data_IF_300246608291
#
_entry.id   IF_300246608291
#
_cell.length_a   1.000
_cell.length_b   1.000
_cell.length_c   1.000
_cell.angle_alpha   90.00
_cell.angle_beta   90.00
_cell.angle_gamma   90.00
#
_symmetry.space_group_name_H-M   'P 1'
#
loop_
_entity.id
_entity.type
_entity.pdbx_description
1 polymer ?
#
# COMPACT_ATOMS: atom_id res chain seq x y z
N UNK A 1 -0.01 6.03 1.43
CA UNK A 1 -0.87 6.69 2.30
C UNK A 1 -1.13 8.37 2.18
N UNK A 2 -0.39 8.52 1.29
CA UNK A 2 -1.13 10.07 0.59
C UNK A 2 -1.79 10.29 -0.36
N UNK A 3 -3.14 11.28 0.38
CA UNK A 3 -3.48 11.38 -1.05
C UNK A 3 -3.94 11.22 -2.09
N UNK A 4 -2.44 12.37 -2.60
CA UNK A 4 -2.09 12.12 -3.74
C UNK A 4 -0.66 11.60 -3.81
N UNK A 5 -0.48 11.53 -5.15
CA UNK A 5 0.90 11.08 -5.96
C UNK A 5 2.11 12.17 -5.52
N UNK A 6 2.83 11.19 -5.22
CA UNK A 6 4.26 11.73 -4.55
C UNK A 6 4.25 13.30 -3.88
N UNK A 7 3.47 13.31 -2.60
CA UNK A 7 3.30 14.59 -1.51
C UNK A 7 2.91 13.64 -0.15
N UNK A 8 3.10 14.68 0.85
CA UNK A 8 3.19 14.02 1.71
C UNK A 8 1.57 14.33 2.65
N UNK A 9 0.93 14.67 1.79
CA UNK A 9 -0.47 15.35 2.00
C UNK A 9 -1.63 14.08 2.31
N UNK A 10 -1.48 13.77 3.63
CA UNK A 10 -2.92 12.21 3.95
C UNK A 10 -3.96 12.85 4.36
N UNK A 11 -4.39 14.18 4.65
CA UNK A 11 -6.06 14.82 4.79
C UNK A 11 -6.80 14.11 3.15
N UNK A 12 -8.03 13.89 4.14
CA UNK A 12 -8.70 13.24 3.34
C UNK A 12 -8.52 11.74 2.27
N UNK A 13 -7.42 11.47 2.50
CA UNK A 13 -6.62 10.05 2.17
C UNK A 13 -7.84 9.04 2.11
N UNK A 14 -7.97 8.35 0.74
CA UNK A 14 -8.93 7.18 0.54
C UNK A 14 -7.38 5.94 1.63
N UNK A 15 -6.30 6.26 1.78
CA UNK A 15 -5.72 4.88 1.76
C UNK A 15 -5.65 5.02 3.26
N UNK A 16 -5.98 6.26 4.57
CA UNK A 16 -6.24 6.00 5.56
C UNK A 16 -7.24 4.97 5.76
N UNK A 17 -8.54 5.43 4.77
CA UNK A 17 -9.63 4.87 5.14
C UNK A 17 -9.49 3.30 5.11
N UNK A 18 -8.98 2.97 3.88
CA UNK A 18 -8.64 1.18 3.09
C UNK A 18 -7.95 0.78 4.45
N UNK A 19 -6.95 1.39 4.81
CA UNK A 19 -6.10 0.75 6.36
C UNK A 19 -7.45 0.47 7.35
N UNK A 20 -7.97 1.53 7.84
CA UNK A 20 -8.63 1.52 9.26
C UNK A 20 -10.08 0.20 9.05
N UNK A 21 -10.51 0.54 7.58
CA UNK A 21 -11.94 -0.29 7.26
C UNK A 21 -11.31 -1.85 7.49
N UNK A 22 -10.18 -1.94 6.88
CA UNK A 22 -9.01 -3.43 6.69
C UNK A 22 -9.09 -4.00 8.65
N UNK A 23 -8.44 -2.98 9.18
CA UNK A 23 -8.23 -3.50 10.66
C UNK A 23 -9.05 -3.52 10.97
N UNK A 24 -9.82 -2.57 10.99
CA UNK A 24 -11.90 -3.01 11.94
C UNK A 24 -12.69 -4.13 11.26
N UNK A 25 -11.93 -5.02 10.56
CA UNK A 25 -12.59 -6.40 10.22
C UNK A 25 -11.71 -7.45 10.24
N UNK A 26 -10.07 -7.18 11.72
CA UNK A 26 -9.47 -7.75 12.05
C UNK A 26 -8.25 -8.69 11.14
N UNK A 27 -8.23 -7.56 9.92
CA UNK A 27 -6.88 -7.94 9.68
C UNK A 27 -6.00 -7.13 10.26
N UNK A 28 -4.27 -7.77 9.84
CA UNK A 28 -3.23 -7.15 10.50
C UNK A 28 -2.49 -6.44 9.07
N UNK A 29 -2.85 -4.99 9.17
CA UNK A 29 -2.13 -3.74 8.03
C UNK A 29 -1.43 -3.38 8.19
N UNK A 30 -0.28 -3.23 7.71
CA UNK A 30 1.03 -2.56 7.93
C UNK A 30 1.19 -1.79 6.47
N UNK A 31 2.18 -0.49 6.26
CA UNK A 31 1.83 -0.12 4.73
C UNK A 31 3.32 0.28 5.02
N UNK A 32 3.41 0.90 3.71
CA UNK A 32 4.81 1.41 2.98
C UNK A 32 4.40 2.76 1.75
N UNK A 33 4.94 3.56 2.45
CA UNK A 33 5.20 5.13 1.36
C UNK A 33 6.36 6.20 2.09
N UNK A 34 6.53 6.60 0.71
CA UNK A 34 8.01 6.96 0.88
C UNK A 34 7.70 8.64 1.67
N UNK A 35 6.75 8.65 1.41
CA UNK A 35 6.56 10.84 1.75
C UNK A 35 5.84 10.90 2.99
N UNK A 36 5.32 9.62 3.57
CA UNK A 36 4.29 9.57 4.75
C UNK A 36 5.09 8.39 5.93
N UNK A 37 6.09 9.24 6.47
CA UNK A 37 6.75 8.17 7.62
C UNK A 37 5.64 7.50 8.68
N UNK A 38 4.95 8.36 8.69
CA UNK A 38 3.69 8.51 10.10
C UNK A 38 2.56 8.87 9.77
N UNK A 39 1.16 7.80 9.77
CA UNK A 39 -0.11 8.42 10.25
C UNK A 39 -0.74 8.14 11.35
N UNK A 40 -1.36 9.30 11.78
CA UNK A 40 -2.25 9.19 12.74
C UNK A 40 -3.61 8.65 12.19
N UNK A 41 -4.29 7.57 13.02
CA UNK A 41 -5.54 6.46 12.89
C UNK A 41 -6.42 7.27 13.69
N UNK A 42 -7.40 6.31 13.89
CA UNK A 42 -9.00 6.82 15.06
C UNK A 42 -8.08 6.84 16.50
N UNK A 43 -8.64 7.53 17.11
CA UNK A 43 -7.90 7.49 18.77
C UNK A 43 -6.52 8.08 18.88
N UNK A 44 -5.84 7.23 19.90
CA UNK A 44 -4.47 7.81 20.37
C UNK A 44 -3.49 6.69 19.68
N UNK A 45 -4.12 5.85 18.20
CA UNK A 45 -3.27 5.00 17.55
C UNK A 45 -2.25 5.98 16.42
N UNK A 46 -1.56 4.95 16.00
CA UNK A 46 -0.50 5.62 14.88
C UNK A 46 -0.04 4.26 14.14
N UNK A 47 0.53 4.47 12.79
CA UNK A 47 1.06 3.61 12.07
C UNK A 47 2.12 4.48 11.53
N UNK A 48 3.25 3.35 11.13
CA UNK A 48 4.90 3.84 10.15
C UNK A 48 4.93 3.32 9.37
N UNK A 49 5.31 4.06 8.27
CA UNK A 49 5.85 3.24 6.99
C UNK A 49 6.72 2.42 7.29
N UNK A 50 6.37 1.26 6.77
CA UNK A 50 7.76 0.39 6.29
C UNK A 50 8.21 -0.29 5.37
N UNK A 51 10.14 -0.42 5.10
CA UNK A 51 10.56 -0.27 4.22
C UNK A 51 9.67 -1.37 2.96
N UNK A 52 9.77 -0.85 1.93
CA UNK A 52 9.41 -1.58 0.86
C UNK A 52 10.75 -2.93 0.66
N UNK A 53 10.86 -3.88 1.18
CA UNK A 53 11.41 -5.36 0.93
C UNK A 53 10.66 -6.43 0.57
N UNK A 54 11.52 -7.13 -0.27
CA UNK A 54 10.74 -8.47 -0.57
C UNK A 54 10.57 -9.07 0.34
N UNK A 55 11.43 -9.37 1.57
CA UNK A 55 10.75 -10.64 2.68
C UNK A 55 9.81 -9.62 3.29
N UNK A 56 9.37 -8.50 3.23
CA UNK A 56 7.92 -7.55 3.94
C UNK A 56 6.77 -8.05 2.88
N UNK A 57 7.43 -8.10 1.80
CA UNK A 57 6.02 -8.05 0.62
C UNK A 57 5.93 -9.78 0.67
N UNK A 58 6.71 -10.37 0.88
CA UNK A 58 6.32 -12.17 1.17
C UNK A 58 6.03 -12.16 2.49
N UNK A 59 6.09 -11.76 2.99
CA UNK A 59 5.03 -11.89 4.42
C UNK A 59 3.72 -11.31 4.71
N UNK A 60 3.34 -10.68 3.04
CA UNK A 60 2.10 -10.14 3.22
C UNK A 60 1.20 -11.42 2.51
N UNK A 61 0.17 -11.53 3.04
CA UNK A 61 -1.10 -12.44 1.82
C UNK A 61 -1.75 -11.48 0.92
N UNK A 62 -2.09 -10.04 1.03
CA UNK A 62 -2.15 -9.23 -0.01
C UNK A 62 -1.46 -8.14 0.38
N UNK A 63 -1.18 -7.32 -1.21
CA UNK A 63 -1.12 -6.02 -1.15
C UNK A 63 -1.82 -5.29 -1.92
N UNK A 64 -2.39 -4.12 -1.31
CA UNK A 64 -3.44 -2.87 -1.98
C UNK A 64 -2.20 -1.71 -2.32
N UNK A 65 -2.88 -1.26 -3.80
CA UNK A 65 -1.90 0.04 -4.35
C UNK A 65 -2.61 1.16 -4.28
N UNK A 66 -2.93 1.82 -3.30
CA UNK A 66 -4.02 2.74 -2.65
C UNK A 66 -3.78 4.53 -3.70
N UNK A 67 -2.21 4.53 -3.76
CA UNK A 67 -1.87 5.25 -3.92
C UNK A 67 -0.77 5.05 -5.25
N UNK A 68 -0.25 5.64 -6.60
CA UNK A 68 0.38 5.03 -7.49
C UNK A 68 1.81 5.99 -7.08
N UNK A 69 2.65 6.24 -6.62
CA UNK A 69 3.63 7.08 -6.19
C UNK A 69 4.86 6.61 -7.57
N UNK A 70 5.33 7.60 -8.24
CA UNK A 70 6.26 7.23 -8.81
C UNK A 70 7.90 6.60 -8.21
N UNK A 71 7.42 6.53 -7.29
CA UNK A 71 8.93 5.80 -6.57
C UNK A 71 8.81 4.48 -6.12
N UNK A 72 7.53 3.88 -6.34
CA UNK A 72 7.49 2.11 -6.54
C UNK A 72 7.70 1.34 -7.66
N UNK A 73 8.58 0.65 -7.54
CA UNK A 73 9.18 -0.20 -8.67
C UNK A 73 8.06 -1.35 -8.38
N UNK A 74 7.12 -1.40 -9.30
CA UNK A 74 6.27 -2.03 -10.03
C UNK A 74 6.74 -3.48 -9.97
N UNK A 75 7.71 -3.78 -10.90
CA UNK A 75 7.50 -5.14 -11.38
C UNK A 75 8.23 -5.90 -10.23
N UNK A 76 9.32 -5.06 -9.40
CA UNK A 76 10.15 -5.60 -7.62
C UNK A 76 8.72 -5.94 -6.93
N UNK A 77 7.47 -4.86 -6.77
CA UNK A 77 6.61 -5.25 -6.26
C UNK A 77 5.72 -6.64 -6.77
N UNK A 78 5.67 -6.75 -8.18
CA UNK A 78 4.93 -8.09 -8.69
C UNK A 78 6.12 -9.43 -8.98
N UNK A 79 6.91 -9.05 -8.10
CA UNK A 79 8.02 -10.29 -8.67
C UNK A 79 7.96 -10.95 -6.98
N UNK A 80 8.03 -10.24 -5.53
CA UNK A 80 7.72 -10.55 -4.44
C UNK A 80 6.25 -10.69 -3.83
N UNK A 81 5.12 -10.03 -4.56
CA UNK A 81 4.22 -9.88 -3.66
C UNK A 81 3.33 -11.42 -4.10
N UNK A 82 2.15 -12.04 -3.22
CA UNK A 82 1.68 -13.08 -3.58
C UNK A 82 -0.06 -12.92 -4.64
N UNK A 83 -0.27 -11.71 -3.91
CA UNK A 83 -1.37 -10.81 -4.43
C UNK A 83 -1.54 -9.33 -4.39
N UNK A 84 -2.12 -8.92 -5.42
CA UNK A 84 -1.97 -7.43 -5.65
C UNK A 84 -3.14 -6.94 -6.01
N UNK A 85 -4.21 -6.02 -5.14
CA UNK A 85 -5.13 -5.49 -5.51
C UNK A 85 -4.63 -4.02 -6.01
N UNK A 86 -4.83 -3.90 -7.20
CA UNK A 86 -4.70 -2.31 -7.72
C UNK A 86 -5.75 -1.95 -8.46
N UNK A 87 -6.08 -0.77 -7.88
CA UNK A 87 -6.99 0.37 -7.69
C UNK A 87 -6.82 1.29 -8.60
N UNK A 88 -5.80 2.06 -8.89
CA UNK A 88 -4.84 2.85 -9.68
C UNK A 88 -4.53 2.69 -11.07
N UNK A 89 -4.75 1.14 -10.96
CA UNK A 89 -4.31 0.72 -12.69
C UNK A 89 -2.90 0.94 -12.34
N UNK A 90 -2.00 0.95 -11.58
CA UNK A 90 -0.42 1.17 -11.39
C UNK A 90 0.63 -0.46 -12.49
N UNK A 91 -0.34 -1.00 -12.23
CA UNK A 91 0.39 -2.25 -12.49
C UNK A 91 0.33 -2.85 -14.08
N UNK A 92 -0.56 -1.65 -15.04
CA UNK A 92 -0.57 -1.67 -16.27
C UNK A 92 0.67 -1.53 -16.89
N UNK A 93 0.78 -3.02 -18.18
CA UNK A 93 2.20 -2.92 -18.70
C UNK A 93 3.47 -4.17 -17.79
N UNK A 94 3.00 -3.88 -16.66
CA UNK A 94 4.14 -4.56 -15.65
C UNK A 94 3.72 -6.56 -15.73
N UNK A 95 4.74 -6.89 -15.42
CA UNK A 95 4.89 -8.40 -15.39
C UNK A 95 5.29 -8.41 -14.41
N UNK A 96 5.06 -10.10 -13.46
CA UNK A 96 5.58 -10.84 -12.48
C UNK A 96 4.69 -11.91 -11.96
N UNK A 97 5.49 -12.81 -11.39
CA UNK A 97 4.61 -13.85 -10.81
C UNK A 97 3.23 -13.58 -9.76
N UNK A 98 2.80 -12.12 -9.03
CA UNK A 98 1.98 -12.48 -8.29
C UNK A 98 0.30 -12.22 -8.95
N UNK A 99 -0.60 -12.93 -8.29
CA UNK A 99 -1.93 -12.57 -8.92
C UNK A 99 -2.41 -11.29 -8.85
N UNK A 100 -2.28 -10.80 -9.97
CA UNK A 100 -3.39 -9.50 -10.09
C UNK A 100 -4.67 -8.91 -10.40
N UNK A 101 -4.96 -8.39 -9.09
CA UNK A 101 -6.90 -8.21 -9.19
C UNK A 101 -7.17 -6.66 -9.27
N UNK A 102 -7.12 -6.16 -10.95
CA UNK A 102 -7.71 -4.65 -10.81
C UNK A 102 -9.02 -4.36 -10.43
N UNK A 103 -9.05 -3.32 -9.81
CA UNK A 103 -10.53 -2.69 -9.97
C UNK A 103 -10.56 -1.76 -11.10
#
# INVERSE_FOLDING_TARGET
>A
MAYKKDIDDVRESPALDVYELLEGRGAHVSYHDPHVPSVRLSGERSAHSTPLTADWLAGQDAVVIVTNHTAFDIDFILQHARLVVDTRNATRGHAGPARVVRL
#
